data_IF_424509400314
#
_entry.id   IF_424509400314
#
_cell.length_a   1.000
_cell.length_b   1.000
_cell.length_c   1.000
_cell.angle_alpha   90.00
_cell.angle_beta   90.00
_cell.angle_gamma   90.00
#
_symmetry.space_group_name_H-M   'P 1'
#
loop_
_entity.id
_entity.type
_entity.pdbx_description
1 polymer ?
#
# COMPACT_ATOMS: atom_id res chain seq x y z
N UNK A 1 3.88 15.13 13.80
CA UNK A 1 3.35 13.82 13.07
C UNK A 1 1.74 13.56 12.96
N UNK A 2 1.42 13.60 11.81
CA UNK A 2 -0.05 13.80 11.04
C UNK A 2 -0.58 12.08 11.55
N UNK A 3 -1.64 12.17 12.29
CA UNK A 3 -2.53 10.81 12.42
C UNK A 3 -3.99 11.01 11.92
N UNK A 4 -4.49 9.99 11.06
CA UNK A 4 -5.82 9.37 10.81
C UNK A 4 -5.89 8.26 11.06
N UNK A 5 -7.53 7.95 11.49
CA UNK A 5 -8.01 6.71 12.04
C UNK A 5 -7.82 6.68 13.56
N UNK A 6 -7.84 4.63 13.67
CA UNK A 6 -7.70 4.47 15.01
C UNK A 6 -6.57 3.26 15.08
N UNK A 7 -5.51 3.60 15.85
CA UNK A 7 -4.22 2.60 16.02
C UNK A 7 -4.69 1.46 16.30
N UNK A 8 -5.99 0.65 17.05
CA UNK A 8 -6.37 -0.34 17.30
C UNK A 8 -6.86 -1.22 16.74
N UNK A 9 -7.07 -0.75 15.26
CA UNK A 9 -7.85 -0.93 14.40
C UNK A 9 -7.31 -0.48 13.12
N UNK A 10 -7.27 0.98 12.65
CA UNK A 10 -6.80 0.89 11.40
C UNK A 10 -6.14 2.52 11.59
N UNK A 11 -4.75 2.84 11.37
CA UNK A 11 -4.52 4.19 11.31
C UNK A 11 -3.53 4.11 10.00
N UNK A 12 -3.37 5.38 9.50
CA UNK A 12 -1.98 5.72 8.94
C UNK A 12 -1.39 7.41 10.06
N UNK A 13 -0.35 7.04 10.25
CA UNK A 13 0.47 8.14 10.45
C UNK A 13 1.84 8.24 9.32
N UNK A 14 1.94 9.89 9.45
CA UNK A 14 3.19 10.49 8.41
C UNK A 14 3.78 11.61 8.92
N UNK A 15 5.30 11.82 8.33
CA UNK A 15 5.14 12.98 9.03
C UNK A 15 6.58 12.99 7.57
N UNK A 16 6.62 14.26 6.80
CA UNK A 16 8.07 14.68 6.17
C UNK A 16 8.99 14.90 6.78
N UNK A 17 9.88 14.50 6.45
CA UNK A 17 11.57 15.08 7.01
C UNK A 17 12.16 15.32 5.94
N UNK A 18 13.44 16.49 5.96
CA UNK A 18 14.10 16.65 4.90
C UNK A 18 15.01 15.41 4.26
N UNK A 19 14.84 15.29 2.95
CA UNK A 19 15.62 14.31 2.13
C UNK A 19 16.92 14.45 2.60
N UNK A 20 17.69 13.10 2.59
CA UNK A 20 18.99 12.81 2.77
C UNK A 20 19.77 13.28 1.29
N UNK A 21 19.11 13.17 0.30
CA UNK A 21 19.39 13.26 -0.56
C UNK A 21 19.21 14.12 -2.21
N UNK A 22 20.13 14.45 -2.56
CA UNK A 22 19.49 15.40 -4.02
C UNK A 22 18.93 15.05 -5.53
N UNK A 23 17.51 15.16 -5.07
CA UNK A 23 16.73 14.62 -5.92
C UNK A 23 15.92 15.70 -7.04
N UNK A 24 14.56 15.02 -7.38
CA UNK A 24 14.23 16.04 -8.18
C UNK A 24 13.15 16.24 -7.27
N UNK A 25 12.73 17.71 -7.64
CA UNK A 25 12.27 18.60 -6.36
C UNK A 25 10.91 17.52 -5.12
N UNK A 26 9.65 17.15 -6.09
CA UNK A 26 8.82 16.12 -5.77
C UNK A 26 9.39 14.92 -4.87
N UNK A 27 10.60 14.04 -5.39
CA UNK A 27 11.01 13.22 -4.33
C UNK A 27 11.64 13.82 -2.79
N UNK A 28 12.16 14.96 -2.94
CA UNK A 28 12.68 16.06 -1.80
C UNK A 28 12.10 16.01 -1.00
N UNK A 29 10.84 16.80 -1.49
CA UNK A 29 9.74 17.42 -1.13
C UNK A 29 8.74 16.32 -0.15
N UNK A 30 8.67 14.83 -0.65
CA UNK A 30 7.87 13.79 -0.11
C UNK A 30 8.72 13.47 0.56
N UNK A 31 9.47 13.43 0.71
CA UNK A 31 10.58 12.25 2.08
C UNK A 31 10.16 12.19 3.62
N UNK A 32 10.14 11.17 4.04
CA UNK A 32 9.51 10.97 5.59
C UNK A 32 9.07 9.51 5.89
N UNK A 33 8.55 9.49 7.03
CA UNK A 33 8.17 8.71 7.75
C UNK A 33 7.06 8.26 7.28
N UNK A 34 6.38 7.04 7.14
CA UNK A 34 4.69 6.68 7.29
C UNK A 34 4.87 5.33 8.09
N UNK A 35 3.59 4.93 8.50
CA UNK A 35 3.23 3.73 9.45
C UNK A 35 1.45 3.23 9.16
N UNK A 36 2.06 2.57 9.17
CA UNK A 36 0.43 1.36 8.73
C UNK A 36 0.03 0.99 9.83
N UNK A 37 -0.84 1.38 11.09
CA UNK A 37 -1.54 0.88 11.78
C UNK A 37 -2.96 -0.42 11.47
N UNK A 38 -2.36 -1.49 11.74
CA UNK A 38 -3.68 -2.71 11.82
C UNK A 38 -3.48 -3.54 13.23
N UNK A 39 -4.84 -2.84 13.78
CA UNK A 39 -4.81 -3.83 15.05
C UNK A 39 -4.18 -3.88 15.80
N UNK A 40 -2.89 -2.22 16.43
CA UNK A 40 -2.27 -1.76 17.28
C UNK A 40 -0.64 -2.15 16.55
N UNK A 41 -0.39 -2.87 15.46
CA UNK A 41 0.63 -2.49 15.32
C UNK A 41 1.11 -1.73 13.91
N UNK A 42 2.54 -1.16 13.57
CA UNK A 42 2.57 -0.78 12.61
C UNK A 42 3.74 -1.75 11.79
N UNK A 43 2.61 -2.30 11.18
CA UNK A 43 3.39 -3.23 10.33
C UNK A 43 4.09 -2.92 9.40
N UNK A 44 4.44 -1.20 9.29
CA UNK A 44 5.66 -0.84 8.45
C UNK A 44 7.28 -0.97 9.61
N UNK A 45 7.01 -1.31 10.50
CA UNK A 45 8.27 -1.26 11.78
C UNK A 45 8.68 -2.84 11.31
N UNK A 46 10.34 -2.34 11.08
CA UNK A 46 11.23 -3.13 11.07
C UNK A 46 12.35 -3.01 11.54
N UNK A 47 13.46 -4.20 11.75
CA UNK A 47 14.36 -4.03 12.18
C UNK A 47 15.64 -4.62 11.46
N UNK A 48 16.74 -4.04 12.40
CA UNK A 48 18.12 -4.33 11.05
C UNK A 48 18.76 -3.97 12.05
N UNK A 49 20.25 -5.01 12.47
CA UNK A 49 21.16 -5.12 13.38
C UNK A 49 20.46 -4.71 14.81
N UNK A 50 19.33 -5.20 14.97
CA UNK A 50 18.76 -5.09 16.28
C UNK A 50 18.23 -3.75 16.81
N UNK A 51 18.34 -2.63 15.55
CA UNK A 51 17.56 -1.44 15.76
C UNK A 51 16.51 -1.47 15.39
N UNK A 52 15.36 -1.05 15.90
CA UNK A 52 13.85 -0.57 15.39
C UNK A 52 13.95 0.12 14.49
N UNK A 53 13.57 0.34 13.48
CA UNK A 53 13.64 1.45 12.85
C UNK A 53 11.68 1.20 12.42
N UNK A 54 11.36 2.88 11.85
CA UNK A 54 10.07 3.03 11.07
C UNK A 54 10.18 3.24 9.50
N UNK A 55 9.28 2.87 8.72
CA UNK A 55 9.31 2.99 7.41
C UNK A 55 9.87 4.36 7.10
N UNK A 56 10.95 4.66 6.37
CA UNK A 56 11.55 6.27 5.90
C UNK A 56 11.88 6.05 3.91
N UNK A 57 10.86 6.78 3.95
CA UNK A 57 11.36 6.85 2.27
C UNK A 57 10.72 8.37 1.21
N UNK A 58 10.86 8.43 -0.24
CA UNK A 58 9.99 8.83 -0.89
C UNK A 58 8.28 8.33 -0.65
N UNK A 59 7.54 8.98 0.03
CA UNK A 59 5.78 8.83 0.27
C UNK A 59 5.20 9.49 -0.26
N UNK A 60 5.64 9.35 -1.83
CA UNK A 60 5.09 9.97 -2.69
C UNK A 60 4.30 8.84 -3.49
N UNK A 61 5.49 7.39 -3.72
CA UNK A 61 4.89 6.17 -3.86
C UNK A 61 3.94 5.42 -3.66
N UNK A 62 3.88 6.00 -2.53
CA UNK A 62 2.03 5.13 -1.47
C UNK A 62 1.00 6.01 -2.18
N UNK A 63 1.16 7.40 -2.02
CA UNK A 63 -0.04 8.14 -2.47
C UNK A 63 -0.08 8.33 -3.88
N UNK A 64 0.51 8.12 -4.91
CA UNK A 64 0.35 7.82 -6.14
C UNK A 64 -0.05 6.08 -6.14
N UNK A 65 0.12 5.29 -5.64
CA UNK A 65 -0.35 4.15 -5.59
C UNK A 65 -1.81 4.00 -5.10
N UNK A 66 -1.79 4.76 -4.33
CA UNK A 66 -3.02 4.62 -3.70
C UNK A 66 -4.16 5.37 -4.67
N UNK A 67 -4.28 6.65 -4.95
CA UNK A 67 -4.57 7.33 -5.82
C UNK A 67 -4.89 6.64 -6.90
N UNK A 68 -4.17 5.99 -7.85
CA UNK A 68 -4.37 5.38 -8.93
C UNK A 68 -5.41 3.95 -8.71
N UNK A 69 -5.21 2.94 -7.51
CA UNK A 69 -5.74 1.76 -7.27
C UNK A 69 -6.98 1.46 -6.10
N UNK A 70 -7.32 2.49 -5.78
CA UNK A 70 -8.59 3.04 -4.91
C UNK A 70 -9.81 2.49 -5.44
N UNK A 71 -9.90 2.87 -6.39
CA UNK A 71 -10.92 2.05 -7.34
C UNK A 71 -11.25 0.38 -7.14
N UNK A 72 -10.65 -0.12 -7.67
CA UNK A 72 -9.97 -1.73 -7.48
C UNK A 72 -10.49 -2.01 -6.60
N UNK A 73 -9.57 -1.22 -5.04
CA UNK A 73 -10.13 -1.89 -3.32
C UNK A 73 -11.07 -1.33 -3.18
N UNK A 74 -12.34 -0.42 -3.96
CA UNK A 74 -13.45 0.07 -2.73
C UNK A 74 -14.55 -0.93 -3.35
N UNK A 75 -14.30 -0.57 -5.00
CA UNK A 75 -15.06 -1.14 -5.77
C UNK A 75 -15.28 -2.63 -5.76
N UNK A 76 -15.93 -3.41 -7.00
CA UNK A 76 -15.88 -4.79 -6.66
C UNK A 76 -14.99 -5.61 -7.71
N UNK A 77 -14.01 -5.70 -7.00
CA UNK A 77 -12.62 -6.16 -7.82
C UNK A 77 -11.98 -7.78 -7.47
N UNK A 78 -13.01 -8.91 -7.52
CA UNK A 78 -12.72 -10.23 -6.20
C UNK A 78 -11.71 -11.12 -7.08
N UNK A 79 -10.82 -11.90 -6.75
CA UNK A 79 -9.51 -12.31 -6.54
C UNK A 79 -10.04 -13.04 -7.51
N UNK A 80 -9.47 -13.19 -8.89
CA UNK A 80 -9.31 -14.05 -10.33
C UNK A 80 -9.73 -15.46 -10.78
N UNK A 81 -9.22 -15.95 -9.48
CA UNK A 81 -8.87 -17.25 -9.86
C UNK A 81 -9.77 -18.09 -9.09
N UNK A 82 -10.29 -19.46 -9.38
CA UNK A 82 -11.33 -20.34 -8.87
C UNK A 82 -10.69 -21.01 -7.90
N UNK A 83 -9.98 -20.25 -7.14
CA UNK A 83 -9.31 -21.09 -5.63
C UNK A 83 -10.09 -20.92 -4.56
N UNK A 84 -9.98 -21.48 -3.35
CA UNK A 84 -10.58 -21.24 -2.58
C UNK A 84 -9.89 -21.17 -1.00
N UNK A 85 -10.35 -19.69 -0.10
CA UNK A 85 -9.10 -19.44 1.06
C UNK A 85 -10.00 -18.21 1.47
N UNK A 86 -9.70 -18.29 3.42
CA UNK A 86 -10.42 -17.66 3.78
C UNK A 86 -9.54 -16.14 3.79
N UNK A 87 -8.51 -15.94 3.49
CA UNK A 87 -7.50 -14.66 3.52
C UNK A 87 -6.76 -14.69 1.69
N UNK A 88 -6.70 -13.11 1.54
CA UNK A 88 -5.89 -13.03 0.88
C UNK A 88 -4.62 -14.01 0.56
N UNK A 89 -3.77 -13.89 1.78
CA UNK A 89 -2.45 -15.32 1.86
C UNK A 89 -3.03 -16.21 1.21
N UNK A 90 -3.88 -16.79 1.42
CA UNK A 90 -4.26 -18.29 1.22
C UNK A 90 -4.66 -18.19 -0.43
N UNK A 91 -5.54 -17.15 -0.46
CA UNK A 91 -6.37 -17.49 -2.19
C UNK A 91 -4.56 -17.22 -3.18
N UNK A 92 -3.56 -16.48 -2.43
CA UNK A 92 -2.16 -16.05 -3.29
C UNK A 92 -1.72 -17.31 -3.27
N UNK A 93 -1.66 -18.12 -1.89
CA UNK A 93 -1.03 -19.85 -1.76
C UNK A 93 -1.64 -20.75 -2.47
N UNK A 94 -3.01 -20.99 -2.46
CA UNK A 94 -3.69 -21.62 -3.25
C UNK A 94 -3.44 -21.39 -5.15
N UNK A 95 -3.03 -20.30 -5.41
CA UNK A 95 -3.12 -20.29 -6.57
C UNK A 95 -1.77 -20.59 -6.84
N UNK A 96 -0.98 -20.51 -6.43
CA UNK A 96 0.50 -20.80 -6.42
C UNK A 96 0.77 -22.40 -6.84
N UNK A 97 -0.41 -22.86 -6.74
CA UNK A 97 -0.44 -24.85 -6.51
C UNK A 97 -0.85 -25.23 -8.28
N UNK A 98 -0.96 -24.13 -8.71
CA UNK A 98 -1.46 -24.07 -10.03
C UNK A 98 -0.55 -24.75 -10.87
N UNK A 99 -0.88 -26.08 -11.79
CA UNK A 99 -0.29 -26.53 -12.53
C UNK A 99 -1.10 -27.39 -13.79
N UNK A 100 -0.13 -26.53 -15.32
CA UNK A 100 -0.98 -27.26 -16.33
C UNK A 100 0.25 -27.78 -17.22
N UNK A 101 -0.35 -28.77 -17.98
CA UNK A 101 0.94 -29.14 -19.02
C UNK A 101 0.27 -28.49 -20.24
N UNK A 102 -0.61 -26.95 -20.49
CA UNK A 102 -0.98 -25.89 -21.38
C UNK A 102 -0.26 -24.95 -21.25
N UNK A 103 0.84 -24.63 -22.17
CA UNK A 103 1.51 -23.24 -21.74
C UNK A 103 0.63 -21.90 -21.97
N UNK A 104 -0.50 -22.13 -22.84
CA UNK A 104 -1.68 -20.80 -22.64
C UNK A 104 -2.49 -20.25 -21.64
N UNK A 105 -2.55 -21.61 -21.04
CA UNK A 105 -3.45 -21.96 -19.37
C UNK A 105 -2.48 -21.28 -18.21
N UNK A 106 -1.37 -22.06 -18.40
CA UNK A 106 -0.20 -21.53 -17.29
C UNK A 106 -0.51 -20.12 -17.55
N UNK A 107 0.09 -19.46 -18.88
CA UNK A 107 0.54 -17.86 -18.86
C UNK A 107 -0.76 -17.02 -18.69
N UNK A 108 -1.93 -17.49 -18.87
CA UNK A 108 -3.08 -16.89 -18.44
C UNK A 108 -3.68 -16.70 -16.89
N UNK A 109 -3.78 -17.58 -16.47
CA UNK A 109 -3.71 -17.81 -14.85
C UNK A 109 -2.32 -17.31 -13.80
N UNK A 110 -1.14 -16.88 -14.47
CA UNK A 110 -0.35 -15.57 -14.26
C UNK A 110 -0.46 -14.73 -14.18
N UNK A 111 -1.33 -14.53 -15.75
CA UNK A 111 -1.48 -12.63 -16.04
C UNK A 111 -2.90 -12.47 -15.21
N UNK A 112 -3.54 -12.90 -15.18
CA UNK A 112 -4.73 -12.88 -14.04
C UNK A 112 -4.46 -12.61 -12.44
N UNK A 113 -3.32 -13.59 -11.88
CA UNK A 113 -3.00 -13.34 -10.84
C UNK A 113 -2.46 -11.93 -10.57
N UNK A 114 -1.25 -11.82 -11.35
CA UNK A 114 -0.39 -10.49 -11.56
C UNK A 114 -1.27 -9.33 -11.51
N UNK A 115 -1.96 -9.23 -12.54
CA UNK A 115 -2.91 -8.13 -12.52
C UNK A 115 -3.84 -7.47 -11.79
N UNK A 116 -4.26 -9.01 -11.08
CA UNK A 116 -4.98 -8.25 -9.73
C UNK A 116 -3.99 -7.75 -8.38
N UNK A 117 -2.76 -8.51 -8.52
CA UNK A 117 -2.04 -8.49 -7.22
C UNK A 117 -1.35 -6.53 -7.68
N UNK A 118 -1.46 -6.27 -8.30
CA UNK A 118 -0.83 -5.34 -8.84
C UNK A 118 -1.31 -3.99 -8.40
N UNK A 119 -3.24 -4.02 -8.85
CA UNK A 119 -3.86 -3.38 -8.40
C UNK A 119 -4.69 -3.66 -6.94
N UNK A 120 -3.86 -4.55 -6.09
CA UNK A 120 -4.40 -4.91 -4.99
C UNK A 120 -3.22 -5.20 -3.68
N UNK A 121 -1.83 -4.63 -4.28
CA UNK A 121 -0.76 -4.54 -3.40
C UNK A 121 -0.18 -3.43 -3.83
N UNK A 122 0.39 -2.49 -3.13
CA UNK A 122 1.31 -1.54 -3.41
C UNK A 122 2.81 -2.01 -3.50
N UNK A 123 2.98 -3.40 -3.15
CA UNK A 123 4.35 -3.68 -3.21
C UNK A 123 5.41 -3.55 -4.15
N UNK A 124 4.72 -2.96 -5.75
CA UNK A 124 5.38 -2.86 -7.00
C UNK A 124 6.09 -1.47 -6.53
N UNK A 125 5.26 -0.42 -5.92
CA UNK A 125 5.23 0.79 -4.95
C UNK A 125 6.39 1.08 -4.27
N UNK A 126 7.34 -0.17 -3.94
CA UNK A 126 8.37 0.29 -3.02
C UNK A 126 9.58 1.02 -3.58
N UNK A 127 10.09 0.90 -4.47
CA UNK A 127 10.76 2.06 -5.00
C UNK A 127 12.17 1.70 -4.98
N UNK A 128 12.37 0.55 -4.31
CA UNK A 128 13.92 -0.10 -3.57
C UNK A 128 14.05 0.29 -2.03
N UNK A 129 12.97 0.58 -1.46
CA UNK A 129 12.70 0.81 0.46
C UNK A 129 12.10 -0.69 1.00
N UNK A 130 12.22 -0.26 1.83
CA UNK A 130 11.79 -1.27 3.10
C UNK A 130 10.24 -1.23 2.96
N UNK A 131 9.36 -1.06 2.22
CA UNK A 131 8.06 -1.15 2.21
C UNK A 131 7.76 -2.49 2.57
N UNK A 132 6.88 -2.66 3.24
CA UNK A 132 5.51 -3.74 3.38
C UNK A 132 5.07 -4.14 2.93
N UNK A 133 4.68 -5.20 2.41
CA UNK A 133 3.86 -6.08 1.58
C UNK A 133 2.59 -6.05 1.63
N UNK A 134 2.10 -4.99 1.84
CA UNK A 134 0.72 -5.09 1.65
C UNK A 134 -0.24 -5.46 0.58
N UNK A 135 -1.71 -6.26 0.76
CA UNK A 135 -2.39 -6.61 0.35
C UNK A 135 -3.83 -5.97 0.81
N UNK A 136 -5.15 -5.47 -0.09
CA UNK A 136 -6.13 -4.56 0.16
C UNK A 136 -6.76 -5.37 -0.91
N UNK A 137 -8.10 -5.98 0.21
CA UNK A 137 -9.29 -6.62 -0.54
C UNK A 137 -10.65 -6.73 0.01
N UNK A 138 -11.82 -6.34 -1.10
CA UNK A 138 -12.93 -5.90 -0.38
C UNK A 138 -13.35 -7.11 -0.32
N UNK A 139 -14.04 -7.39 0.85
CA UNK A 139 -14.96 -8.53 1.11
C UNK A 139 -16.33 -7.76 1.67
N UNK A 140 -17.55 -7.92 1.14
CA UNK A 140 -18.75 -7.03 1.52
C UNK A 140 -18.73 -5.56 1.78
N UNK A 141 -18.93 -5.54 3.23
CA UNK A 141 -18.40 -4.11 4.11
C UNK A 141 -17.22 -4.52 4.85
N UNK A 142 -16.30 -4.92 4.47
CA UNK A 142 -14.74 -5.05 5.48
C UNK A 142 -13.73 -4.80 3.67
N UNK A 143 -13.19 -3.91 4.34
CA UNK A 143 -11.56 -3.91 3.30
C UNK A 143 -10.53 -4.82 4.19
N UNK A 144 -10.42 -6.47 3.64
CA UNK A 144 -8.98 -6.85 4.01
C UNK A 144 -7.70 -6.25 3.87
N UNK A 145 -6.83 -6.28 5.12
CA UNK A 145 -5.57 -5.46 4.85
C UNK A 145 -4.79 -6.92 5.46
N UNK A 146 -4.03 -7.34 4.25
CA UNK A 146 -3.17 -8.71 4.89
C UNK A 146 -1.99 -8.24 4.54
N UNK A 147 -0.71 -8.96 4.65
CA UNK A 147 0.74 -8.72 4.28
C UNK A 147 1.61 -9.68 5.28
N UNK A 148 2.54 -10.02 4.30
CA UNK A 148 3.78 -10.77 4.86
C UNK A 148 4.77 -10.15 4.59
N UNK A 149 5.94 -10.09 5.05
CA UNK A 149 7.17 -9.44 4.33
C UNK A 149 7.94 -10.70 4.74
N UNK A 150 8.04 -11.64 5.41
CA UNK A 150 9.17 -13.08 5.13
C UNK A 150 9.98 -13.10 4.12
N UNK A 151 9.60 -12.39 3.00
CA UNK A 151 10.98 -12.50 2.11
C UNK A 151 11.98 -11.36 2.31
N UNK A 152 12.38 -10.52 3.47
CA UNK A 152 13.59 -9.48 3.44
C UNK A 152 13.75 -10.67 4.56
N UNK A 153 13.55 -11.50 5.13
CA UNK A 153 14.16 -11.97 6.63
C UNK A 153 15.94 -12.77 5.25
N UNK A 154 15.95 -13.12 4.56
CA UNK A 154 17.18 -13.39 3.40
C UNK A 154 18.40 -12.05 3.99
N UNK A 155 18.09 -11.03 4.25
CA UNK A 155 18.74 -9.60 3.90
C UNK A 155 18.90 -9.50 5.12
N UNK A 156 18.36 -10.36 5.84
CA UNK A 156 18.89 -9.82 7.53
C UNK A 156 17.68 -8.27 8.09
N UNK A 157 16.56 -8.05 7.59
CA UNK A 157 15.90 -6.80 7.89
C UNK A 157 14.25 -8.23 8.12
N UNK A 158 13.79 -7.77 9.79
CA UNK A 158 13.00 -8.30 10.34
C UNK A 158 11.65 -7.30 10.39
N UNK A 159 10.64 -7.47 10.30
CA UNK A 159 9.45 -7.02 10.45
C UNK A 159 8.57 -7.34 12.15
N UNK A 160 8.65 -6.01 12.42
CA UNK A 160 8.45 -6.18 14.10
C UNK A 160 6.80 -7.14 14.33
N UNK A 161 6.22 -7.21 12.82
CA UNK A 161 4.91 -7.76 12.46
C UNK A 161 4.84 -8.32 10.98
N UNK A 162 5.64 -9.41 10.63
CA UNK A 162 6.14 -9.66 9.30
C UNK A 162 4.78 -10.55 8.93
N UNK A 163 3.50 -11.14 8.62
CA UNK A 163 2.85 -11.66 8.34
C UNK A 163 1.45 -11.50 9.06
N UNK A 164 0.10 -11.03 8.53
CA UNK A 164 -0.91 -10.99 9.23
C UNK A 164 -1.90 -10.93 8.05
N UNK A 165 -3.22 -10.47 8.62
CA UNK A 165 -4.47 -10.11 7.95
C UNK A 165 -5.67 -9.84 9.23
N UNK A 166 -6.35 -8.23 8.56
CA UNK A 166 -7.31 -8.00 9.74
C UNK A 166 -8.49 -7.58 8.57
N UNK A 167 -9.83 -7.59 8.92
CA UNK A 167 -10.74 -7.07 8.53
C UNK A 167 -11.20 -5.83 9.22
N UNK A 168 -10.61 -4.37 8.36
CA UNK A 168 -11.59 -3.15 8.86
C UNK A 168 -12.50 -2.80 8.13
N UNK A 169 -13.66 -2.30 9.13
CA UNK A 169 -14.97 -2.14 8.66
C UNK A 169 -14.86 -0.59 7.22
N UNK A 170 -15.34 -1.01 6.04
CA UNK A 170 -15.28 -0.24 4.68
C UNK A 170 -15.33 1.26 4.83
N UNK A 171 -15.95 1.71 5.92
CA UNK A 171 -16.68 3.03 6.36
C UNK A 171 -14.96 3.63 6.70
N UNK A 172 -14.19 2.68 8.10
CA UNK A 172 -13.39 2.86 8.81
C UNK A 172 -11.95 3.10 8.25
N UNK A 173 -11.77 2.74 6.91
CA UNK A 173 -11.03 2.32 5.97
C UNK A 173 -10.87 3.20 4.63
N UNK A 174 -12.28 3.75 4.28
CA UNK A 174 -12.38 4.50 3.21
C UNK A 174 -12.55 6.20 3.85
N UNK A 175 -12.59 6.37 5.37
CA UNK A 175 -12.73 7.74 6.14
C UNK A 175 -11.12 7.92 6.38
N UNK A 176 -10.68 7.02 6.84
CA UNK A 176 -8.75 7.12 6.89
C UNK A 176 -7.76 7.65 5.81
N UNK A 177 -8.43 6.37 5.11
CA UNK A 177 -7.11 7.09 3.72
C UNK A 177 -7.90 7.78 2.71
N UNK A 178 -8.54 8.12 3.18
CA UNK A 178 -9.14 9.89 2.41
C UNK A 178 -8.80 11.14 2.99
N UNK A 179 -9.18 10.80 4.38
CA UNK A 179 -9.13 11.76 5.43
C UNK A 179 -6.48 12.48 5.16
N UNK A 180 -5.99 11.02 4.86
CA UNK A 180 -4.50 10.81 4.77
C UNK A 180 -4.34 11.33 2.99
N UNK A 181 -5.18 11.29 2.36
CA UNK A 181 -4.98 11.62 1.26
C UNK A 181 -5.32 13.07 0.44
N UNK A 182 -6.14 13.49 1.24
CA UNK A 182 -6.59 15.05 1.16
C UNK A 182 -5.13 15.88 1.62
N UNK A 183 -5.15 15.19 3.39
CA UNK A 183 -3.99 16.02 3.83
C UNK A 183 -2.55 16.19 3.38
N UNK A 184 -2.58 14.87 2.70
CA UNK A 184 -0.85 14.63 2.50
C UNK A 184 -0.65 15.59 0.94
N UNK A 185 -1.67 14.83 -0.01
CA UNK A 185 -1.76 15.59 -1.05
C UNK A 185 -1.53 17.46 -1.05
N UNK A 186 -2.90 18.42 -0.15
CA UNK A 186 -2.65 19.42 0.14
C UNK A 186 -1.59 20.21 0.67
N UNK A 187 0.00 19.03 1.28
CA UNK A 187 0.68 20.06 1.78
C UNK A 187 1.66 19.62 0.80
N UNK A 188 2.00 18.96 0.15
CA UNK A 188 2.25 18.69 -1.28
C UNK A 188 1.93 19.77 -1.98
N UNK A 189 1.19 20.06 -2.47
CA UNK A 189 0.55 21.16 -3.02
C UNK A 189 1.17 22.39 -2.89
N UNK A 190 0.65 22.95 -1.53
CA UNK A 190 1.07 24.44 -0.84
C UNK A 190 2.79 24.00 -0.78
N UNK A 191 3.83 23.10 -0.80
CA UNK A 191 4.97 22.63 -1.00
C UNK A 191 5.72 23.40 -2.68
N UNK A 192 5.12 22.58 -3.41
CA UNK A 192 5.60 22.68 -4.69
C UNK A 192 4.68 23.28 -5.95
N UNK A 193 3.43 23.57 -5.61
CA UNK A 193 2.93 24.24 -6.31
C UNK A 193 1.54 23.27 -6.92
N UNK A 194 0.28 23.74 -8.28
CA UNK A 194 -0.69 22.85 -8.54
C UNK A 194 -0.25 21.77 -9.74
N UNK A 195 0.88 22.37 -9.88
CA UNK A 195 1.36 21.70 -11.44
C UNK A 195 2.29 21.22 -11.15
N UNK A 196 3.19 20.75 -9.83
CA UNK A 196 4.25 19.70 -9.76
C UNK A 196 3.87 18.37 -10.25
N UNK A 197 4.56 17.87 -11.03
CA UNK A 197 3.98 16.53 -11.54
C UNK A 197 4.76 15.58 -10.34
N UNK A 198 3.89 14.18 -10.23
CA UNK A 198 4.20 13.13 -9.83
C UNK A 198 3.94 11.74 -10.55
N UNK A 199 5.32 11.48 -11.67
CA UNK A 199 5.29 11.04 -12.69
C UNK A 199 4.47 11.30 -14.03
N UNK A 200 3.39 11.21 -14.77
CA UNK A 200 2.64 11.57 -15.74
C UNK A 200 1.55 12.59 -14.92
N UNK A 201 1.18 12.55 -13.51
CA UNK A 201 0.43 12.96 -13.24
C UNK A 201 0.83 14.23 -12.25
N UNK A 202 -0.03 15.70 -12.21
CA UNK A 202 -0.42 16.29 -11.68
C UNK A 202 -0.86 16.05 -10.08
N UNK A 203 -0.47 16.69 -9.12
CA UNK A 203 -1.22 16.81 -7.49
C UNK A 203 -1.83 17.04 -7.71
N UNK A 204 -3.20 18.10 -8.73
CA UNK A 204 -4.51 18.26 -9.05
C UNK A 204 -5.14 17.17 -9.54
N UNK A 205 -4.66 16.59 -10.42
CA UNK A 205 -4.97 15.30 -11.01
C UNK A 205 -5.35 14.31 -10.05
N UNK A 206 -4.22 13.92 -9.23
CA UNK A 206 -3.99 12.92 -7.75
C UNK A 206 -5.65 13.27 -7.02
N UNK A 207 -5.44 14.32 -6.74
CA UNK A 207 -6.52 14.73 -5.89
C UNK A 207 -7.90 14.71 -6.63
N UNK A 208 -8.18 15.55 -8.06
CA UNK A 208 -9.45 14.67 -8.35
C UNK A 208 -10.00 13.61 -9.19
N UNK A 209 -9.31 12.78 -9.03
CA UNK A 209 -9.60 11.36 -8.31
C UNK A 209 -9.64 10.69 -7.39
N UNK A 210 -9.00 11.33 -6.53
CA UNK A 210 -9.32 10.70 -4.87
C UNK A 210 -10.87 11.46 -4.93
N UNK A 211 -11.08 12.62 -5.12
CA UNK A 211 -12.54 13.24 -5.51
C UNK A 211 -13.60 12.73 -5.62
N UNK A 212 -13.24 12.16 -6.84
CA UNK A 212 -14.39 11.32 -7.98
C UNK A 212 -14.88 10.10 -6.87
N UNK A 213 -13.72 9.47 -5.80
CA UNK A 213 -14.45 8.38 -5.47
C UNK A 213 -15.08 8.18 -4.27
N UNK A 214 -15.25 9.63 -3.49
CA UNK A 214 -15.42 10.27 -2.09
C UNK A 214 -17.10 9.87 -2.63
#
# INVERSE_FOLDING_TARGET
MNMFGNMKKFAIEYQFLPSPYEEEEVLQNSWGIFRLWVAGYDICEYTINDDKKPYEWNLIHIVEWLCNNLEFILGYDPFPLPVQGDNILELIQESDKFESEEDDELYLWYQAKNSWLFRHSWFSSRAGSMLASVYFRRNRNYIEVAWNNNFFEDKQIFFTNPKGSYAVPKADFKKTIFDFLDNILSNLETKLGRDAKIGDQSITGLQKKVSMLK
#
